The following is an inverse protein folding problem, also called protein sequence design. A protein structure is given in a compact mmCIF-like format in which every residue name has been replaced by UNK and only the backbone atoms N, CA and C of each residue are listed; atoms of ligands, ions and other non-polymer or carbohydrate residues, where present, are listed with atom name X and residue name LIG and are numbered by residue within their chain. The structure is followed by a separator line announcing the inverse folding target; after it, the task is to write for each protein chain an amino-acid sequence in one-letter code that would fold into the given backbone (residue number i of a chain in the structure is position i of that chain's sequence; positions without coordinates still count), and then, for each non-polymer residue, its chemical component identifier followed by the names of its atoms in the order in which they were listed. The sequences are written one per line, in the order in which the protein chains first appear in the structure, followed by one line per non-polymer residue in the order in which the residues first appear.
data_IF_428802163246
#
_entry.id   IF_428802163246
#
_cell.length_a   1.000
_cell.length_b   1.000
_cell.length_c   1.000
_cell.angle_alpha   90.00
_cell.angle_beta   90.00
_cell.angle_gamma   90.00
#
_symmetry.space_group_name_H-M   'P 1'
#
loop_
_entity.id
_entity.type
_entity.pdbx_description
1 polymer ?
#
# COMPACT_ATOMS: atom_id res chain seq x y z
N UNK A 1 -16.10 -4.29 1.55
CA UNK A 1 -15.63 -3.65 2.78
C UNK A 1 -14.34 -4.28 3.13
N UNK A 2 -13.30 -3.18 3.55
CA UNK A 2 -12.12 -3.75 4.24
C UNK A 2 -11.90 -2.84 5.49
N UNK A 3 -11.47 -3.38 6.86
CA UNK A 3 -11.23 -2.90 8.13
C UNK A 3 -9.50 -2.86 8.13
N UNK A 4 -8.97 -1.88 8.44
CA UNK A 4 -7.78 -1.97 8.95
C UNK A 4 -7.73 -1.34 10.37
N UNK A 5 -6.46 -2.25 10.83
CA UNK A 5 -5.94 -2.22 12.19
C UNK A 5 -4.18 -2.07 11.66
N UNK A 6 -3.61 -1.29 12.74
CA UNK A 6 -2.22 -0.88 12.97
C UNK A 6 -1.84 -1.51 14.30
N UNK A 7 -0.74 -2.45 14.73
CA UNK A 7 -0.62 -3.00 16.18
C UNK A 7 -2.13 -2.97 17.04
N UNK A 8 -3.01 -3.54 15.97
CA UNK A 8 -4.18 -4.21 16.76
C UNK A 8 -4.92 -3.21 17.12
N UNK A 9 -4.34 -1.62 16.78
CA UNK A 9 -5.57 -0.69 17.15
C UNK A 9 -6.15 0.01 15.74
N UNK A 10 -7.71 -0.36 15.92
CA UNK A 10 -8.77 0.29 14.52
C UNK A 10 -7.74 1.32 13.98
N UNK A 11 -8.26 1.48 12.58
CA UNK A 11 -7.55 2.85 11.61
C UNK A 11 -8.70 3.08 10.95
N UNK A 12 -8.97 2.55 10.15
CA UNK A 12 -10.19 2.61 9.18
C UNK A 12 -11.09 1.60 8.60
N UNK A 13 -12.04 1.55 8.35
CA UNK A 13 -13.27 0.74 7.09
C UNK A 13 -13.35 1.49 5.98
N UNK A 14 -12.78 0.97 5.48
CA UNK A 14 -12.80 0.91 3.62
C UNK A 14 -13.81 0.56 2.83
N UNK A 15 -14.83 0.77 2.58
CA UNK A 15 -15.55 0.64 1.02
C UNK A 15 -14.95 0.86 0.12
N UNK A 16 -14.46 0.19 -0.81
CA UNK A 16 -13.77 0.44 -1.83
C UNK A 16 -13.61 -1.19 -2.18
N UNK A 17 -13.00 -0.90 -3.95
CA UNK A 17 -12.44 -2.17 -4.67
C UNK A 17 -11.24 -3.14 -3.94
N UNK A 18 -10.74 -2.33 -3.36
CA UNK A 18 -9.34 -2.85 -2.88
C UNK A 18 -8.44 -1.71 -1.81
N UNK A 19 -7.16 -2.21 -1.03
CA UNK A 19 -6.72 -1.30 -0.75
C UNK A 19 -4.35 -2.09 -0.91
N UNK A 20 -4.30 -1.27 -1.16
CA UNK A 20 -2.92 -1.54 -1.65
C UNK A 20 -2.05 -1.09 -0.59
N UNK A 21 -1.00 -1.68 -0.11
CA UNK A 21 -0.06 -1.31 0.88
C UNK A 21 1.40 -1.67 -0.32
N UNK A 22 1.76 -0.44 0.13
CA UNK A 22 3.04 0.01 -0.77
C UNK A 22 4.16 0.17 -0.01
N UNK A 23 5.10 -0.16 -0.16
CA UNK A 23 6.60 0.21 0.14
C UNK A 23 7.50 1.69 -0.53
N UNK A 24 8.19 2.66 -0.46
CA UNK A 24 8.78 3.62 -1.06
C UNK A 24 8.94 3.77 -2.24
N UNK A 25 9.58 2.29 -2.45
CA UNK A 25 9.49 1.80 -3.73
C UNK A 25 8.63 1.47 -4.88
N UNK A 26 7.49 0.79 -4.35
CA UNK A 26 6.42 0.45 -4.73
C UNK A 26 5.20 1.65 -5.20
N UNK A 27 5.59 2.63 -3.98
CA UNK A 27 4.59 3.65 -3.88
C UNK A 27 4.87 4.36 -5.64
N UNK A 28 5.38 4.48 -6.22
CA UNK A 28 5.35 4.83 -7.77
C UNK A 28 4.58 3.94 -8.92
N UNK A 29 4.30 2.65 -8.27
CA UNK A 29 3.31 1.92 -9.49
C UNK A 29 1.76 2.08 -9.20
N UNK A 30 1.53 0.88 -8.81
CA UNK A 30 -0.52 0.94 -8.62
C UNK A 30 -0.73 1.80 -7.30
N UNK A 31 -0.05 1.84 -6.30
CA UNK A 31 -0.70 2.96 -5.21
C UNK A 31 -0.46 4.35 -5.44
N UNK A 32 0.35 4.85 -6.37
CA UNK A 32 0.71 5.99 -7.00
C UNK A 32 -1.03 6.45 -8.36
N UNK A 33 -1.17 5.52 -8.93
CA UNK A 33 -2.56 5.54 -10.08
C UNK A 33 -3.82 5.38 -9.19
N UNK A 34 -3.61 4.81 -8.07
CA UNK A 34 -4.47 4.83 -7.33
C UNK A 34 -5.05 6.01 -6.10
N UNK A 35 -3.91 7.01 -7.08
CA UNK A 35 -3.94 8.40 -5.50
C UNK A 35 -3.24 8.67 -4.61
N UNK A 36 -2.38 7.71 -3.96
CA UNK A 36 -1.04 7.44 -3.55
C UNK A 36 -0.04 8.58 -3.83
N UNK A 37 0.41 9.21 -2.42
CA UNK A 37 1.71 9.73 -2.27
C UNK A 37 3.03 9.39 -3.09
N UNK A 38 3.84 9.79 -3.64
CA UNK A 38 4.99 9.13 -3.85
C UNK A 38 5.92 9.51 -2.29
N UNK A 39 6.53 8.06 -2.24
CA UNK A 39 7.37 8.50 -1.08
C UNK A 39 8.89 8.96 -1.22
N UNK A 40 9.73 9.04 -0.55
CA UNK A 40 11.35 9.12 -0.48
C UNK A 40 11.75 7.58 -0.77
N UNK A 41 12.35 7.42 -1.73
CA UNK A 41 13.18 6.02 -1.23
C UNK A 41 13.98 5.98 -0.05
N UNK A 42 14.53 6.75 0.79
CA UNK A 42 15.48 6.95 1.76
C UNK A 42 13.76 6.55 2.76
N UNK A 43 13.01 6.64 3.13
CA UNK A 43 12.02 7.00 3.66
C UNK A 43 11.66 5.58 4.60
N UNK A 44 11.66 5.24 6.28
CA UNK A 44 11.13 3.99 6.41
C UNK A 44 10.05 4.36 6.87
N UNK A 45 9.19 3.76 6.17
CA UNK A 45 7.40 3.87 5.82
C UNK A 45 7.17 2.85 4.72
N UNK A 46 5.85 2.96 5.15
CA UNK A 46 4.51 2.00 4.28
C UNK A 46 3.34 3.11 3.88
N UNK A 47 2.56 2.93 3.14
CA UNK A 47 1.59 3.61 2.35
C UNK A 47 0.33 2.57 2.10
N UNK A 48 -0.97 3.05 3.05
CA UNK A 48 -1.88 2.56 2.49
C UNK A 48 -2.59 3.18 1.76
N UNK A 49 -3.40 2.45 0.46
CA UNK A 49 -3.70 3.71 -0.53
C UNK A 49 -4.93 2.94 -0.92
N UNK A 50 -6.25 3.17 -0.44
CA UNK A 50 -7.94 3.05 -0.61
C UNK A 50 -7.99 3.19 -2.59
N UNK A 51 -8.09 1.88 -3.06
CA UNK A 51 -8.95 1.99 -4.33
C UNK A 51 -10.52 2.27 -4.83
N UNK A 52 -10.85 3.07 -5.38
CA UNK A 52 -12.02 3.51 -5.83
C UNK A 52 -12.82 3.56 -5.02
N UNK A 53 -12.64 4.10 -3.37
CA UNK A 53 -13.13 4.16 -2.68
C UNK A 53 -14.59 5.14 -2.40
N UNK A 54 -15.81 4.90 -1.81
CA UNK A 54 -16.80 5.26 -2.20
C UNK A 54 -16.67 6.52 -0.83
N UNK A 55 -15.89 7.05 -0.56
CA UNK A 55 -15.75 8.05 0.24
C UNK A 55 -14.87 8.96 0.29
N UNK A 56 -15.16 10.34 0.36
CA UNK A 56 -14.30 11.38 0.29
C UNK A 56 -12.93 11.49 1.41
N UNK A 57 -13.66 10.61 2.35
CA UNK A 57 -12.60 11.12 3.66
C UNK A 57 -11.91 9.64 3.61
N UNK A 58 -11.80 8.82 2.63
CA UNK A 58 -10.79 7.50 2.09
C UNK A 58 -9.72 8.20 1.79
N UNK A 59 -8.97 8.88 2.52
CA UNK A 59 -7.05 9.27 1.80
C UNK A 59 -6.25 8.12 2.13
N UNK A 60 -4.69 8.14 1.66
CA UNK A 60 -3.86 7.37 1.82
C UNK A 60 -3.67 7.91 2.70
N UNK A 61 -2.69 6.65 3.46
CA UNK A 61 -2.29 6.98 4.97
C UNK A 61 -0.54 6.48 4.70
N UNK A 62 -0.01 6.98 5.67
CA UNK A 62 1.36 6.57 5.70
C UNK A 62 1.79 5.77 7.29
N UNK A 63 2.62 5.02 7.41
CA UNK A 63 2.93 4.50 8.65
C UNK A 63 4.40 4.08 8.85
N UNK A 64 5.03 3.70 9.66
CA UNK A 64 6.06 3.80 10.28
C UNK A 64 6.44 2.30 9.34
N UNK A 65 7.68 2.15 8.90
CA UNK A 65 7.69 0.43 8.28
C UNK A 65 8.11 -0.18 9.98
N UNK A 66 8.30 0.26 10.95
CA UNK A 66 8.05 -1.20 12.28
C UNK A 66 6.87 -1.26 12.66
N UNK A 67 5.76 -0.53 11.73
CA UNK A 67 3.80 -0.82 12.34
C UNK A 67 4.18 -2.62 11.54
N UNK A 68 2.87 -2.97 12.30
CA UNK A 68 2.20 -4.43 11.69
C UNK A 68 0.85 -3.79 11.22
N UNK A 69 0.16 -3.38 9.96
CA UNK A 69 -1.08 -3.64 9.41
C UNK A 69 -1.88 -4.93 9.36
N UNK A 70 -2.79 -4.98 10.12
CA UNK A 70 -3.87 -6.52 9.53
C UNK A 70 -4.96 -5.68 8.83
N UNK A 71 -5.39 -6.32 7.62
CA UNK A 71 -6.41 -5.89 6.81
C UNK A 71 -7.29 -6.96 7.00
N UNK A 72 -8.80 -6.71 7.20
CA UNK A 72 -9.47 -7.92 7.60
C UNK A 72 -10.29 -7.27 6.23
N UNK A 73 -10.90 -8.53 5.33
CA UNK A 73 -12.13 -8.81 4.56
C UNK A 73 -13.19 -9.11 4.96
N UNK A 74 -13.98 -7.96 5.03
CA UNK A 74 -14.92 -8.00 5.89
C UNK A 74 -16.07 -9.30 5.34
N UNK A 75 -16.97 -9.91 6.59
CA UNK A 75 -17.54 -10.98 6.61
C UNK A 75 -19.04 -10.44 5.13
N UNK A 76 -19.39 -9.39 5.24
CA UNK A 76 -20.48 -8.81 4.25
C UNK A 76 -19.57 -8.05 3.21
N UNK A 77 -18.17 -9.08 2.46
CA UNK A 77 -18.15 -8.36 1.19
C UNK A 77 -18.80 -9.93 0.69
N UNK A 78 -20.02 -9.86 -0.82
CA UNK A 78 -20.52 -10.30 -1.80
C UNK A 78 -19.54 -11.21 -2.88
N UNK A 79 -18.47 -10.54 -3.14
CA UNK A 79 -17.90 -11.14 -4.11
C UNK A 79 -16.49 -11.94 -3.35
N UNK A 80 -15.46 -12.45 -4.15
CA UNK A 80 -14.28 -13.47 -3.37
C UNK A 80 -13.35 -12.10 -3.86
N UNK A 81 -12.58 -12.30 -2.23
CA UNK A 81 -11.37 -11.08 -1.72
C UNK A 81 -10.10 -12.17 -2.16
N UNK A 82 -8.99 -11.75 -2.68
CA UNK A 82 -7.89 -12.06 -2.81
C UNK A 82 -6.77 -10.97 -2.37
N UNK A 83 -5.80 -11.43 -1.87
CA UNK A 83 -4.05 -10.66 -1.88
C UNK A 83 -3.60 -11.34 -2.99
N UNK A 84 -2.51 -10.11 -3.48
CA UNK A 84 -1.09 -10.67 -4.45
C UNK A 84 -0.60 -9.59 -3.90
N UNK A 85 1.09 -10.39 -4.29
CA UNK A 85 1.85 -9.24 -4.26
C UNK A 85 2.59 -9.39 -5.75
N UNK A 86 2.87 -7.43 -5.74
CA UNK A 86 3.69 -7.56 -7.32
C UNK A 86 2.92 -8.65 -8.47
N UNK A 87 1.41 -8.55 -8.33
CA UNK A 87 1.23 -9.13 -9.27
C UNK A 87 1.43 -11.11 -9.47
N UNK A 88 2.22 -11.64 -9.04
CA UNK A 88 2.96 -12.63 -9.02
C UNK A 88 2.11 -13.47 -8.19
N UNK A 89 2.07 -13.70 -7.00
CA UNK A 89 1.55 -13.97 -6.03
C UNK A 89 -0.21 -13.91 -5.59
N UNK A 90 -0.91 -14.53 -5.43
CA UNK A 90 -2.45 -14.82 -5.21
C UNK A 90 -2.79 -15.63 -3.94
N UNK A 91 -3.24 -14.39 -2.96
CA UNK A 91 -3.68 -15.29 -1.95
C UNK A 91 -5.36 -15.40 -1.78
N UNK A 92 -6.53 -16.22 -2.26
CA UNK A 92 -8.26 -16.14 -1.55
C UNK A 92 -7.95 -16.08 -0.52
N UNK A 93 -8.65 -14.88 -0.36
CA UNK A 93 -9.69 -15.01 1.27
C UNK A 93 -10.79 -15.11 1.47
N UNK A 94 -11.25 -15.96 2.24
CA UNK A 94 -12.65 -15.90 3.01
C UNK A 94 -12.97 -14.74 3.49
N UNK A 95 -14.73 -14.96 3.56
CA UNK A 95 -15.29 -13.60 4.37
C UNK A 95 -14.63 -13.53 6.00
N UNK A 96 -14.28 -12.68 6.29
CA UNK A 96 -13.80 -12.56 7.67
C UNK A 96 -12.48 -12.92 7.90
N UNK A 97 -11.53 -13.60 6.90
CA UNK A 97 -10.20 -13.01 6.94
C UNK A 97 -9.35 -12.16 6.57
N UNK A 98 -8.14 -12.06 7.68
CA UNK A 98 -7.41 -11.13 7.48
C UNK A 98 -6.19 -11.22 7.17
N UNK A 99 -5.52 -10.42 6.39
CA UNK A 99 -3.66 -10.51 5.97
C UNK A 99 -3.29 -9.42 7.31
N UNK A 100 -2.34 -10.09 7.46
CA UNK A 100 -0.98 -9.30 8.22
C UNK A 100 0.42 -8.89 7.25
N UNK A 101 0.58 -7.77 7.54
CA UNK A 101 1.54 -7.12 6.48
C UNK A 101 2.63 -6.41 7.45
N UNK A 102 4.19 -6.73 7.47
CA UNK A 102 5.27 -6.16 8.13
C UNK A 102 6.17 -6.17 6.70
N UNK A 103 6.64 -5.06 6.95
CA UNK A 103 8.37 -5.03 6.20
C UNK A 103 8.94 -6.41 6.73
N UNK A 104 9.80 -6.37 5.39
CA UNK A 104 10.62 -7.55 5.83
C UNK A 104 11.85 -7.21 6.18
N UNK A 105 12.64 -8.01 6.94
CA UNK A 105 13.83 -7.54 7.45
C UNK A 105 14.67 -7.57 6.42
N UNK A 106 14.71 -8.37 5.42
CA UNK A 106 15.50 -8.32 3.66
C UNK A 106 15.35 -7.17 3.03
N UNK A 107 16.45 -6.54 2.50
CA UNK A 107 16.07 -5.55 2.11
C UNK A 107 16.97 -5.66 0.75
N UNK A 108 16.38 -4.92 -0.43
CA UNK A 108 17.28 -5.02 -1.90
C UNK A 108 18.63 -4.41 -1.87
N UNK A 109 19.81 -4.62 -2.33
CA UNK A 109 20.78 -3.40 -2.25
C UNK A 109 20.52 -2.98 -3.66
N UNK A 110 20.24 -1.54 -3.73
CA UNK A 110 20.27 -0.89 -4.88
C UNK A 110 21.44 -0.08 -5.79
N UNK A 111 22.39 -0.33 -6.54
CA UNK A 111 23.45 0.30 -7.30
C UNK A 111 23.11 1.91 -7.78
N UNK A 112 23.74 3.07 -6.95
CA UNK A 112 23.10 4.08 -7.16
C UNK A 112 24.26 5.02 -7.58
N UNK A 113 24.67 5.80 -8.40
CA UNK A 113 25.83 6.48 -9.00
C UNK A 113 25.61 8.10 -8.18
N UNK A 114 24.13 8.49 -7.88
CA UNK A 114 23.66 9.48 -7.54
C UNK A 114 22.73 9.60 -6.59
N UNK A 115 22.57 10.00 -5.43
CA UNK A 115 21.75 9.99 -3.71
C UNK A 115 20.13 10.35 -4.70
N UNK A 116 20.40 11.56 -5.59
CA UNK A 116 19.14 12.86 -6.07
C UNK A 116 18.42 11.47 -7.32
N UNK A 117 18.94 10.96 -7.83
CA UNK A 117 18.21 10.43 -8.85
C UNK A 117 17.06 9.71 -9.10
N UNK A 118 16.56 9.14 -7.76
CA UNK A 118 15.11 9.72 -7.77
C UNK A 118 13.99 10.55 -8.07
N UNK A 119 14.49 12.04 -7.30
CA UNK A 119 14.01 13.19 -7.40
C UNK A 119 13.92 13.49 -9.38
N UNK A 120 15.30 12.98 -9.90
CA UNK A 120 15.31 13.45 -11.26
C UNK A 120 14.18 12.37 -12.02
N UNK A 121 14.49 11.33 -11.59
CA UNK A 121 13.79 10.24 -12.62
C UNK A 121 12.02 10.48 -12.41
N UNK A 122 11.61 11.55 -10.93
CA UNK A 122 9.96 11.90 -10.06
C UNK A 122 10.07 12.94 -11.62
N UNK A 123 11.00 14.10 -11.88
CA UNK A 123 10.61 15.30 -12.38
C UNK A 123 10.36 14.85 -14.01
N UNK A 124 11.28 14.03 -14.51
CA UNK A 124 11.09 13.57 -15.52
C UNK A 124 10.49 12.60 -16.22
N UNK A 125 9.64 11.45 -15.53
CA UNK A 125 8.74 10.53 -15.86
C UNK A 125 7.23 10.64 -15.65
N UNK A 126 7.33 11.50 -14.04
CA UNK A 126 6.27 11.55 -13.80
C UNK A 126 5.42 13.14 -13.76
N UNK A 127 6.24 14.36 -13.51
CA UNK A 127 5.97 15.35 -13.54
C UNK A 127 5.80 16.17 -14.80
N UNK A 128 6.96 16.07 -16.03
CA UNK A 128 7.11 16.31 -17.21
C UNK A 128 5.60 15.47 -18.04
N UNK A 129 5.08 16.67 -18.73
CA UNK A 129 3.58 16.80 -19.84
C UNK A 129 4.70 16.80 -20.90
#
# INVERSE_FOLDING_TARGET
DYTVYCDGAFVSRYRSDGVIIATPTGSTAYSLSAGGPVLDACAAVMVLTPVCAHSIHAVPLVFSASRTLTVVAEATNRDSVYASADSHSRCDLQPGESLTITTAVEQLGLITFDETEQFRAIETKLMRR
#
